data_IF_220267541004
#
_entry.id   IF_220267541004
#
_cell.length_a   1.000
_cell.length_b   1.000
_cell.length_c   1.000
_cell.angle_alpha   90.00
_cell.angle_beta   90.00
_cell.angle_gamma   90.00
#
_symmetry.space_group_name_H-M   'P 1'
#
loop_
_entity.id
_entity.type
_entity.pdbx_description
1 polymer ?
#
# COMPACT_ATOMS: atom_id res chain seq x y z
N UNK A 1 -26.62 31.52 -4.28
CA UNK A 1 -25.93 30.62 -3.65
C UNK A 1 -25.24 29.25 -4.28
N UNK A 2 -24.27 29.65 -4.59
CA UNK A 2 -23.28 28.13 -5.22
C UNK A 2 -22.68 27.52 -4.08
N UNK A 3 -23.67 26.05 -3.96
CA UNK A 3 -23.14 24.77 -3.51
C UNK A 3 -22.25 24.44 -4.08
N UNK A 4 -21.22 24.48 -3.00
CA UNK A 4 -19.91 23.65 -3.12
C UNK A 4 -20.18 22.54 -2.80
N UNK A 5 -20.09 21.52 -3.30
CA UNK A 5 -20.51 20.23 -2.30
C UNK A 5 -19.45 20.02 -2.16
N UNK A 6 -19.40 19.64 -0.45
CA UNK A 6 -18.68 19.38 0.84
C UNK A 6 -17.45 18.43 0.36
N UNK A 7 -16.84 18.67 -0.36
CA UNK A 7 -15.10 17.89 -0.73
C UNK A 7 -14.67 17.10 0.38
N UNK A 8 -14.66 18.39 2.09
CA UNK A 8 -14.19 17.76 3.33
C UNK A 8 -14.51 16.55 3.66
N UNK A 9 -16.03 16.38 3.73
CA UNK A 9 -16.95 14.83 4.44
C UNK A 9 -16.67 13.76 3.60
N UNK A 10 -16.58 13.88 1.96
CA UNK A 10 -16.02 12.68 1.17
C UNK A 10 -14.89 12.18 1.44
N UNK A 11 -14.25 12.82 1.52
CA UNK A 11 -12.21 13.14 1.84
C UNK A 11 -11.76 12.12 3.45
N UNK A 12 -12.69 12.53 4.11
CA UNK A 12 -13.05 11.90 5.47
C UNK A 12 -13.38 10.44 5.77
N UNK A 13 -14.74 10.17 4.62
CA UNK A 13 -14.93 9.33 4.33
C UNK A 13 -13.98 7.87 3.95
N UNK A 14 -13.82 8.53 2.93
CA UNK A 14 -12.48 7.32 1.81
C UNK A 14 -11.36 7.15 2.86
N UNK A 15 -10.72 8.12 3.67
CA UNK A 15 -10.02 7.44 4.31
C UNK A 15 -10.21 6.79 5.77
N UNK A 16 -11.85 6.83 5.93
CA UNK A 16 -12.50 6.17 7.31
C UNK A 16 -12.42 4.61 6.89
N UNK A 17 -12.57 3.75 5.99
CA UNK A 17 -11.75 2.66 5.62
C UNK A 17 -10.88 2.21 5.89
N UNK A 18 -9.47 2.87 5.36
CA UNK A 18 -8.15 2.58 6.03
C UNK A 18 -7.24 3.09 7.12
N UNK A 19 -6.87 1.28 7.46
CA UNK A 19 -7.07 0.92 8.85
C UNK A 19 -5.51 1.81 9.28
N UNK A 20 -5.66 2.41 10.38
CA UNK A 20 -4.89 3.88 10.77
C UNK A 20 -3.36 3.15 11.68
N UNK A 21 -3.48 1.99 12.32
CA UNK A 21 -2.30 1.37 12.38
C UNK A 21 -1.95 0.65 11.40
N UNK A 22 -2.70 -0.03 10.81
CA UNK A 22 -1.89 -0.31 9.34
C UNK A 22 -1.01 0.23 8.85
N UNK A 23 -1.84 1.56 8.46
CA UNK A 23 -1.09 2.67 7.65
C UNK A 23 0.32 3.43 8.05
N UNK A 24 0.38 3.22 9.61
CA UNK A 24 1.32 3.95 10.45
C UNK A 24 2.75 2.76 10.18
N UNK A 25 2.44 1.18 10.47
CA UNK A 25 3.06 0.30 10.58
C UNK A 25 4.00 0.22 8.89
N UNK A 26 2.83 0.10 7.82
CA UNK A 26 3.25 -0.08 6.89
C UNK A 26 4.29 1.49 6.57
N UNK A 27 4.37 2.78 6.77
CA UNK A 27 5.30 3.81 6.58
C UNK A 27 6.45 3.33 6.89
N UNK A 28 6.18 3.33 8.41
CA UNK A 28 7.77 3.13 8.94
C UNK A 28 8.53 1.79 8.66
N UNK A 29 7.77 0.46 9.04
CA UNK A 29 8.54 -1.03 8.76
C UNK A 29 8.72 -1.18 7.44
N UNK A 30 7.93 -0.60 6.46
CA UNK A 30 8.45 -0.70 4.85
C UNK A 30 9.46 -0.19 4.51
N UNK A 31 9.24 1.43 4.83
CA UNK A 31 10.54 1.95 4.35
C UNK A 31 11.85 1.47 5.35
N UNK A 32 11.77 0.96 6.44
CA UNK A 32 13.36 0.82 6.83
C UNK A 32 13.83 -0.63 6.04
N UNK A 33 12.52 -1.62 5.87
CA UNK A 33 13.11 -2.55 5.02
C UNK A 33 13.72 -2.74 3.63
N UNK A 34 13.36 -1.10 3.41
CA UNK A 34 13.66 -0.61 1.89
C UNK A 34 15.19 -0.01 1.55
N UNK A 35 14.91 0.98 2.76
CA UNK A 35 16.12 2.04 2.71
C UNK A 35 17.40 1.08 3.43
N UNK A 36 17.23 0.48 4.62
CA UNK A 36 18.21 -0.68 4.97
C UNK A 36 19.36 -1.66 3.44
N UNK A 37 18.60 -2.17 3.17
CA UNK A 37 19.49 -3.06 2.43
C UNK A 37 20.37 -1.82 1.17
N UNK A 38 19.63 -1.09 0.63
CA UNK A 38 20.02 0.43 -0.44
C UNK A 38 21.26 0.80 0.20
N UNK A 39 21.35 1.27 1.41
CA UNK A 39 22.53 1.54 2.12
C UNK A 39 23.24 0.50 2.56
N UNK A 40 23.31 -0.69 2.95
CA UNK A 40 24.13 -1.32 3.66
C UNK A 40 24.89 -2.05 2.61
N UNK A 41 24.16 -2.50 1.25
CA UNK A 41 24.90 -2.61 0.15
C UNK A 41 25.43 -1.67 -0.89
N UNK A 42 24.96 -0.99 -0.66
CA UNK A 42 25.68 0.59 -1.52
C UNK A 42 24.87 0.16 -3.26
N UNK A 43 24.21 -0.04 -2.98
CA UNK A 43 23.31 -0.82 -4.39
C UNK A 43 23.06 -0.21 -5.67
N UNK A 44 22.93 1.33 -5.24
CA UNK A 44 22.87 2.81 -6.24
C UNK A 44 24.07 3.43 -6.29
N UNK A 45 25.12 3.36 -5.61
CA UNK A 45 25.65 4.43 -5.46
C UNK A 45 26.47 4.46 -6.40
N UNK A 46 27.01 4.11 -7.82
CA UNK A 46 27.31 4.14 -8.43
C UNK A 46 26.70 5.05 -9.70
N UNK A 47 25.22 5.03 -9.49
CA UNK A 47 23.99 5.15 -10.56
C UNK A 47 24.09 7.01 -9.67
N UNK A 48 23.77 6.93 -8.49
CA UNK A 48 23.86 7.84 -7.73
C UNK A 48 24.90 9.10 -8.00
N UNK A 49 26.24 8.79 -8.13
CA UNK A 49 27.44 9.99 -8.29
C UNK A 49 26.77 10.23 -10.05
N UNK A 50 26.63 9.41 -10.48
CA UNK A 50 26.68 9.58 -12.31
C UNK A 50 25.34 10.51 -12.49
N UNK A 51 24.20 10.34 -11.73
CA UNK A 51 22.76 10.75 -12.54
C UNK A 51 22.36 11.45 -11.11
N UNK A 52 22.73 11.57 -9.90
CA UNK A 52 21.34 12.11 -9.43
C UNK A 52 22.31 12.83 -8.35
N UNK A 53 23.80 13.04 -8.23
CA UNK A 53 24.68 13.73 -7.19
C UNK A 53 23.88 15.22 -7.35
N UNK A 54 23.66 15.79 -8.20
CA UNK A 54 23.05 17.12 -8.64
C UNK A 54 21.89 17.43 -7.71
N UNK A 55 20.99 16.33 -7.54
CA UNK A 55 19.48 16.61 -7.37
C UNK A 55 19.34 16.01 -5.53
N UNK A 56 20.46 15.78 -5.17
CA UNK A 56 20.29 14.81 -3.81
C UNK A 56 21.77 15.32 -3.04
N UNK A 57 22.02 15.49 -1.30
CA UNK A 57 22.50 15.84 -0.62
C UNK A 57 23.82 15.29 -0.54
N UNK A 58 23.53 13.38 -0.43
CA UNK A 58 24.20 12.66 -0.34
C UNK A 58 23.61 11.56 -0.50
N UNK A 59 24.16 10.26 -1.05
CA UNK A 59 23.87 8.83 -1.45
C UNK A 59 22.56 8.52 -0.41
N UNK A 60 22.58 8.56 1.25
CA UNK A 60 21.29 8.44 1.94
C UNK A 60 20.00 9.04 1.49
N UNK A 61 20.56 10.53 1.86
CA UNK A 61 19.04 10.80 1.22
C UNK A 61 18.47 10.47 0.25
N UNK A 62 19.32 10.16 -1.07
CA UNK A 62 18.46 9.56 -2.36
C UNK A 62 17.97 7.95 -1.94
N UNK A 63 18.78 7.16 -1.19
CA UNK A 63 18.33 5.90 -1.19
C UNK A 63 17.30 6.18 -0.18
N UNK A 64 16.68 7.04 1.06
CA UNK A 64 15.68 7.22 1.66
C UNK A 64 14.23 7.69 0.87
N UNK A 65 14.72 8.65 -0.27
CA UNK A 65 13.66 9.04 -1.52
C UNK A 65 13.22 7.95 -1.84
N UNK A 66 13.78 6.78 -2.81
CA UNK A 66 13.39 5.45 -3.04
C UNK A 66 12.77 5.07 -2.49
N UNK A 67 13.11 4.93 -1.07
CA UNK A 67 12.11 3.82 -0.12
C UNK A 67 10.91 4.32 0.13
N UNK A 68 10.64 5.77 0.52
CA UNK A 68 9.50 6.21 0.26
C UNK A 68 8.66 6.15 -0.90
N UNK A 69 9.09 6.70 -1.77
CA UNK A 69 8.84 5.79 -3.06
C UNK A 69 8.02 4.67 -3.37
N UNK A 70 8.50 3.93 -2.92
CA UNK A 70 7.89 2.45 -2.69
C UNK A 70 6.74 2.14 -1.50
N UNK A 71 6.69 3.35 -0.52
CA UNK A 71 5.99 3.34 0.44
C UNK A 71 4.90 3.83 -0.18
N UNK A 72 4.38 4.91 -0.63
CA UNK A 72 4.00 5.34 -1.65
C UNK A 72 3.36 4.73 -2.65
N UNK A 73 3.92 3.74 -3.10
CA UNK A 73 3.54 2.59 -4.17
C UNK A 73 2.71 2.00 -3.41
N UNK A 74 2.88 1.88 -2.66
CA UNK A 74 2.25 0.25 -1.30
C UNK A 74 1.15 1.11 -0.89
N UNK A 75 0.79 2.75 -0.50
CA UNK A 75 -0.23 3.24 -0.43
C UNK A 75 -1.51 3.28 -1.83
N UNK A 76 -0.61 3.63 -2.54
CA UNK A 76 -1.97 3.57 -4.17
C UNK A 76 -2.18 1.75 -4.17
N UNK A 77 -0.91 0.90 -4.35
CA UNK A 77 -2.24 -0.23 -3.85
C UNK A 77 -3.08 -0.92 -3.11
N UNK A 78 -2.34 -0.49 -2.17
CA UNK A 78 -4.09 -0.58 -1.18
C UNK A 78 -5.31 0.38 -1.02
N UNK A 79 -5.14 2.15 -1.79
CA UNK A 79 -6.30 2.38 -2.31
C UNK A 79 -6.92 1.63 -3.07
N UNK A 80 -5.83 1.00 -3.98
CA UNK A 80 -7.01 0.30 -5.37
C UNK A 80 -7.60 -0.57 -4.96
N UNK A 81 -7.02 -1.50 -3.40
CA UNK A 81 -7.83 -2.61 -3.00
C UNK A 81 -8.75 -2.12 -2.13
N UNK A 82 -8.74 -1.83 -1.96
CA UNK A 82 -10.30 -0.55 -1.10
C UNK A 82 -11.14 -0.49 -1.24
N UNK A 83 -10.54 0.29 -2.64
CA UNK A 83 -11.90 0.61 -4.03
C UNK A 83 -12.64 -0.62 -4.74
N UNK A 84 -11.38 -1.64 -4.82
CA UNK A 84 -11.96 -3.10 -5.34
C UNK A 84 -13.03 -3.85 -4.20
N UNK A 85 -12.46 -3.83 -2.55
CA UNK A 85 -13.45 -4.23 -1.42
C UNK A 85 -14.51 -3.49 -1.39
N UNK A 86 -14.56 -1.62 -1.35
CA UNK A 86 -15.98 -1.89 -1.69
C UNK A 86 -16.84 -1.73 -2.12
N UNK A 87 -16.16 -1.58 -3.86
CA UNK A 87 -17.59 -2.18 -5.16
C UNK A 87 -17.81 -3.18 -4.89
N UNK A 88 -17.18 -4.45 -4.49
CA UNK A 88 -17.17 -5.79 -3.81
C UNK A 88 -18.50 -5.77 -2.79
N UNK A 89 -18.37 -5.08 -2.21
CA UNK A 89 -19.04 -5.38 -0.75
C UNK A 89 -21.14 -4.73 -1.37
N UNK A 90 -20.74 -3.46 -1.91
CA UNK A 90 -21.73 -2.63 -2.09
C UNK A 90 -22.50 -3.17 -3.33
N UNK A 91 -21.81 -4.35 -4.09
CA UNK A 91 -22.50 -5.01 -5.04
C UNK A 91 -22.64 -6.36 -4.45
N UNK A 92 -22.56 -7.46 -3.37
CA UNK A 92 -23.03 -8.30 -2.48
C UNK A 92 -22.24 -9.91 -3.38
N UNK A 93 -21.09 -9.24 -4.17
CA UNK A 93 -20.76 -9.95 -4.75
C UNK A 93 -19.81 -10.85 -3.82
N UNK A 94 -18.79 -12.29 -3.92
CA UNK A 94 -18.15 -13.11 -3.69
C UNK A 94 -16.66 -11.75 -3.55
N UNK A 95 -15.80 -11.98 -2.35
CA UNK A 95 -15.34 -11.50 -2.07
C UNK A 95 -13.77 -11.63 -2.82
N UNK A 96 -13.21 -10.49 -3.15
CA UNK A 96 -12.30 -10.05 -3.96
C UNK A 96 -10.95 -11.40 -4.07
N UNK A 97 -10.19 -11.84 -5.00
CA UNK A 97 -9.25 -12.67 -5.19
C UNK A 97 -8.40 -12.19 -4.67
N UNK A 98 -7.10 -12.93 -4.33
CA UNK A 98 -5.36 -12.64 -4.10
C UNK A 98 -5.57 -12.36 -5.55
N UNK A 99 -4.74 -11.70 -5.62
CA UNK A 99 -3.82 -11.36 -7.12
C UNK A 99 -2.39 -10.77 -6.44
N UNK A 100 -1.54 -11.83 -6.04
CA UNK A 100 -0.24 -11.42 -5.95
C UNK A 100 0.52 -11.53 -7.09
N UNK A 101 1.14 -10.27 -7.34
CA UNK A 101 2.29 -10.11 -8.50
C UNK A 101 3.29 -11.04 -8.71
N UNK A 102 3.35 -11.71 -9.89
CA UNK A 102 4.38 -12.48 -9.12
C UNK A 102 5.69 -11.92 -9.92
N UNK A 103 6.17 -10.96 -8.98
CA UNK A 103 7.81 -10.01 -9.64
C UNK A 103 8.72 -9.62 -8.37
N UNK A 104 9.64 -10.75 -8.37
CA UNK A 104 10.76 -10.47 -7.85
C UNK A 104 11.55 -9.36 -8.19
N UNK A 105 11.08 -8.02 -7.39
CA UNK A 105 12.32 -7.09 -7.04
C UNK A 105 13.01 -7.03 -5.69
N UNK A 106 14.35 -6.54 -5.80
CA UNK A 106 15.10 -6.40 -4.90
C UNK A 106 14.96 -4.93 -4.05
N UNK A 107 14.90 -4.60 -2.95
CA UNK A 107 15.22 -6.37 -1.68
C UNK A 107 13.59 -6.48 -2.28
N UNK A 108 13.21 -7.50 -1.56
CA UNK A 108 11.65 -8.18 -1.24
C UNK A 108 11.23 -7.55 0.18
N UNK A 109 10.49 -6.71 0.09
CA UNK A 109 10.23 -5.90 1.96
C UNK A 109 9.33 -6.39 2.84
N UNK A 110 8.41 -7.26 1.62
CA UNK A 110 7.35 -7.57 2.63
C UNK A 110 7.89 -9.57 2.95
N UNK A 111 8.48 -9.73 3.20
CA UNK A 111 8.77 -10.85 4.30
C UNK A 111 7.65 -10.90 5.05
N UNK A 112 7.52 -12.63 5.28
CA UNK A 112 7.05 -13.05 6.22
C UNK A 112 6.46 -12.70 7.99
N UNK A 113 7.31 -12.00 8.40
CA UNK A 113 7.13 -11.23 9.60
C UNK A 113 6.46 -9.56 9.39
N UNK A 114 6.72 -9.51 8.41
CA UNK A 114 5.75 -7.85 8.01
C UNK A 114 4.87 -7.99 7.45
N UNK A 115 4.45 -9.32 6.76
CA UNK A 115 3.20 -9.77 5.92
C UNK A 115 2.56 -10.22 7.38
N UNK A 116 2.40 -10.58 8.06
CA UNK A 116 1.71 -11.16 9.63
C UNK A 116 1.36 -9.89 10.28
N UNK A 117 2.43 -9.00 10.53
CA UNK A 117 2.07 -8.08 11.66
C UNK A 117 1.07 -7.01 10.64
N UNK A 118 1.24 -6.40 9.50
CA UNK A 118 0.27 -5.62 9.03
C UNK A 118 -0.98 -6.74 8.57
N UNK A 119 -1.32 -7.51 8.18
CA UNK A 119 -2.19 -8.61 8.54
C UNK A 119 -2.91 -8.70 9.62
N UNK A 120 -2.44 -8.82 10.85
CA UNK A 120 -2.88 -8.59 12.18
C UNK A 120 -3.47 -7.15 12.32
N UNK A 121 -2.69 -5.91 12.23
CA UNK A 121 -3.07 -4.63 12.21
C UNK A 121 -4.60 -3.86 11.56
N UNK A 122 -4.59 -5.09 10.02
CA UNK A 122 -5.75 -4.79 9.08
C UNK A 122 -7.23 -5.79 10.08
N UNK A 123 -6.93 -6.67 10.56
CA UNK A 123 -7.60 -7.75 11.09
C UNK A 123 -8.43 -7.48 12.40
N UNK A 124 -7.25 -6.44 13.02
CA UNK A 124 -7.69 -5.80 14.65
C UNK A 124 -8.69 -5.07 14.56
N UNK A 125 -8.20 -4.16 13.72
CA UNK A 125 -9.24 -2.83 13.30
C UNK A 125 -10.52 -3.29 12.52
N UNK A 126 -10.39 -3.85 11.60
CA UNK A 126 -11.73 -4.16 11.00
C UNK A 126 -12.59 -5.31 11.63
N UNK A 127 -12.20 -6.00 12.56
CA UNK A 127 -12.86 -6.92 13.13
C UNK A 127 -13.59 -6.31 14.60
N UNK A 128 -13.14 -5.09 14.49
CA UNK A 128 -14.19 -4.48 15.86
C UNK A 128 -14.97 -3.39 15.02
N UNK A 129 -14.50 -3.16 14.11
CA UNK A 129 -15.33 -1.77 13.93
C UNK A 129 -16.65 -2.44 12.71
N UNK A 130 -17.92 -1.42 13.45
CA UNK A 130 -19.55 -2.24 13.44
C UNK A 130 -19.86 -2.12 11.80
N UNK A 131 -19.11 -1.74 10.87
CA UNK A 131 -19.58 -1.78 9.56
C UNK A 131 -19.18 -3.03 8.58
N UNK A 132 -18.32 -3.59 9.16
CA UNK A 132 -17.77 -5.06 8.34
C UNK A 132 -18.36 -6.02 9.07
N UNK A 133 -18.73 -5.52 10.04
CA UNK A 133 -20.00 -6.64 11.03
C UNK A 133 -21.32 -6.81 10.58
N UNK A 134 -21.89 -6.02 9.88
CA UNK A 134 -23.02 -5.14 9.37
C UNK A 134 -23.07 -5.66 7.88
N UNK A 135 -21.89 -5.43 7.38
CA UNK A 135 -21.90 -6.12 5.86
C UNK A 135 -21.75 -7.69 5.65
N UNK A 136 -20.84 -8.26 6.64
CA UNK A 136 -21.08 -9.93 7.15
C UNK A 136 -22.34 -10.07 7.29
N UNK A 137 -23.05 -9.76 8.05
CA UNK A 137 -24.27 -10.30 8.58
C UNK A 137 -25.58 -10.14 7.46
N UNK A 138 -25.32 -9.13 6.17
CA UNK A 138 -26.51 -9.22 5.56
C UNK A 138 -26.05 -9.95 4.27
N UNK A 139 -25.11 -10.45 4.07
CA UNK A 139 -24.34 -11.24 2.91
C UNK A 139 -23.27 -12.27 2.74
N UNK A 140 -22.63 -12.50 3.83
CA UNK A 140 -21.75 -13.33 4.05
C UNK A 140 -22.02 -14.18 5.19
N UNK A 141 -23.13 -14.42 5.29
CA UNK A 141 -23.70 -15.25 7.14
C UNK A 141 -23.86 -16.73 5.92
N UNK A 142 -23.02 -17.57 6.96
CA UNK A 142 -22.99 -18.90 6.57
C UNK A 142 -21.54 -19.86 5.29
N UNK A 143 -21.37 -19.17 4.47
CA UNK A 143 -20.19 -19.61 3.71
C UNK A 143 -18.95 -19.01 4.52
N UNK A 144 -18.85 -18.18 5.25
CA UNK A 144 -17.86 -17.80 5.97
C UNK A 144 -18.04 -17.45 7.79
N UNK A 145 -17.26 -17.81 8.24
CA UNK A 145 -17.36 -17.14 10.01
C UNK A 145 -17.03 -15.66 9.76
N UNK A 146 -17.21 -14.72 10.66
CA UNK A 146 -16.85 -13.37 10.67
C UNK A 146 -15.05 -13.43 10.54
N UNK A 147 -14.53 -14.08 11.45
CA UNK A 147 -13.18 -13.96 11.31
C UNK A 147 -12.75 -14.30 10.27
N UNK A 148 -13.13 -15.08 9.65
CA UNK A 148 -12.64 -15.76 7.82
C UNK A 148 -12.68 -14.54 7.15
N UNK A 149 -14.18 -13.69 7.05
CA UNK A 149 -13.86 -12.46 6.27
C UNK A 149 -13.25 -11.80 6.22
N UNK A 150 -13.43 -11.14 7.86
CA UNK A 150 -12.42 -9.96 7.98
C UNK A 150 -10.54 -10.94 7.70
N UNK A 151 -10.33 -11.86 8.38
CA UNK A 151 -8.84 -12.20 7.56
C UNK A 151 -8.77 -12.13 6.30
N UNK A 152 -9.70 -12.75 5.35
CA UNK A 152 -9.42 -12.52 4.18
C UNK A 152 -9.52 -11.44 3.24
N UNK A 153 -10.40 -10.20 3.74
CA UNK A 153 -10.33 -8.84 3.29
C UNK A 153 -9.00 -8.40 4.02
N UNK A 154 -8.60 -8.54 5.05
CA UNK A 154 -6.87 -8.38 5.63
C UNK A 154 -5.85 -8.53 4.77
N UNK A 155 -6.08 -10.16 4.55
CA UNK A 155 -5.15 -10.71 3.45
C UNK A 155 -5.06 -10.14 2.11
N UNK A 156 -6.23 -9.31 1.51
CA UNK A 156 -6.48 -8.76 0.56
C UNK A 156 -5.58 -7.52 0.15
N UNK A 157 -5.76 -6.58 1.77
CA UNK A 157 -5.58 -5.25 1.45
C UNK A 157 -3.81 -5.67 1.55
N UNK A 158 -3.11 -6.25 2.47
CA UNK A 158 -1.76 -6.35 2.31
C UNK A 158 -1.33 -7.03 1.09
N UNK A 159 -1.97 -7.90 0.27
CA UNK A 159 -1.90 -7.94 -0.86
C UNK A 159 -1.30 -6.59 -1.91
N UNK A 160 -2.78 -6.12 -1.96
CA UNK A 160 -2.31 -4.87 -2.24
C UNK A 160 -1.45 -3.68 -2.25
N UNK A 161 -1.07 -4.06 -0.85
CA UNK A 161 -0.08 -2.90 -0.79
C UNK A 161 1.60 -3.97 -1.22
N UNK A 162 1.81 -5.07 -1.14
CA UNK A 162 3.03 -5.77 -1.73
C UNK A 162 3.00 -5.20 -3.31
N UNK A 163 1.67 -5.74 -4.10
CA UNK A 163 2.00 -5.37 -5.26
C UNK A 163 1.75 -3.67 -5.59
N UNK A 164 1.20 -2.84 -5.04
CA UNK A 164 1.94 -1.02 -5.39
C UNK A 164 3.54 -1.17 -4.99
N UNK A 165 3.96 -1.95 -3.78
CA UNK A 165 5.44 -1.65 -3.71
C UNK A 165 6.27 -2.33 -4.94
N UNK A 166 5.78 -3.19 -5.90
CA UNK A 166 6.69 -4.18 -6.29
C UNK A 166 6.30 -3.59 -7.79
N UNK A 167 5.47 -2.59 -8.18
CA UNK A 167 5.34 -1.90 -9.14
C UNK A 167 5.99 -0.78 -9.16
N UNK A 168 5.89 0.31 -7.83
CA UNK A 168 7.37 1.24 -7.68
C UNK A 168 8.74 1.03 -7.63
N UNK A 169 8.63 -0.21 -7.52
CA UNK A 169 10.34 -0.65 -7.31
C UNK A 169 10.62 -0.88 -8.95
N UNK A 170 9.25 -2.09 -9.67
CA UNK A 170 9.61 -1.83 -10.91
C UNK A 170 9.74 -0.40 -11.53
N UNK A 171 9.20 0.53 -11.54
CA UNK A 171 9.13 2.18 -12.26
C UNK A 171 10.70 3.03 -12.06
N UNK A 172 10.80 2.40 -10.76
CA UNK A 172 12.13 2.53 -9.76
C UNK A 172 13.33 1.76 -11.31
N UNK A 173 13.55 0.74 -11.02
CA UNK A 173 14.33 0.20 -11.58
C UNK A 173 14.65 -0.11 -13.43
N UNK A 174 13.40 0.44 -13.97
CA UNK A 174 13.33 1.01 -15.04
C UNK A 174 13.94 2.45 -15.43
N UNK A 175 13.68 3.30 -14.36
CA UNK A 175 14.44 4.77 -14.86
C UNK A 175 15.37 4.59 -14.32
N UNK A 176 16.88 3.66 -13.72
CA UNK A 176 17.96 3.43 -13.65
C UNK A 176 18.36 2.50 -15.11
N UNK A 177 17.76 1.53 -15.59
CA UNK A 177 17.72 1.17 -16.62
C UNK A 177 17.78 1.85 -18.21
N UNK A 178 17.06 2.87 -18.10
CA UNK A 178 17.00 3.73 -19.26
C UNK A 178 17.80 5.32 -18.67
N UNK A 179 18.13 5.35 -17.48
CA UNK A 179 18.84 6.39 -17.03
C UNK A 179 18.51 7.69 -17.20
N UNK A 180 16.68 7.49 -17.04
CA UNK A 180 15.60 8.34 -16.58
C UNK A 180 15.73 9.30 -15.68
N UNK A 181 15.11 10.70 -15.62
CA UNK A 181 14.59 10.70 -14.21
C UNK A 181 13.68 10.30 -13.46
N UNK A 182 13.54 9.77 -11.87
CA UNK A 182 12.82 8.88 -10.95
C UNK A 182 11.22 8.92 -11.32
N UNK A 183 10.25 8.20 -11.05
CA UNK A 183 9.06 8.48 -11.16
C UNK A 183 8.82 9.41 -9.92
N UNK A 184 7.34 9.72 -10.76
CA UNK A 184 7.01 11.01 -9.73
C UNK A 184 6.54 9.88 -8.30
N UNK A 185 6.48 10.22 -7.03
CA UNK A 185 6.30 9.49 -6.43
C UNK A 185 5.21 10.48 -5.20
N UNK A 186 4.08 9.81 -6.10
CA UNK A 186 2.56 10.83 -5.48
C UNK A 186 1.62 9.80 -5.24
N UNK A 187 1.15 9.79 -3.71
CA UNK A 187 -0.12 8.81 -3.36
C UNK A 187 -1.11 9.75 -4.08
N UNK A 188 -2.32 8.41 -4.62
CA UNK A 188 -3.35 8.78 -5.62
C UNK A 188 -4.98 8.28 -4.90
N UNK A 189 -4.95 8.97 -3.76
CA UNK A 189 -6.23 8.20 -2.79
C UNK A 189 -7.93 8.29 -4.12
N UNK A 190 -7.89 7.16 -4.16
CA UNK A 190 -8.94 6.71 -4.94
C UNK A 190 -10.46 6.79 -4.46
N UNK A 191 -10.70 7.00 -3.16
CA UNK A 191 -11.59 7.14 -2.41
C UNK A 191 -12.21 8.48 -2.00
N UNK A 192 -11.61 9.55 -2.43
CA UNK A 192 -11.67 10.83 -2.40
C UNK A 192 -12.48 11.30 -3.59
N UNK A 193 -13.90 10.90 -3.85
CA UNK A 193 -14.53 11.23 -4.55
C UNK A 193 -15.97 11.72 -4.58
#
# INVERSE_FOLDING_TARGET
MHDLPDTEEADAAAERYWPDHFKGVLRTALQERVEGPFLRERAFEELYRRLYAASFSDYASFCRRLAEGVVIGAENGVDETLEAIRRTLSRKKALPEKRPLAVYFWPDPFDADLTRILQREVFEEWGTHPVFRHLYEDHYTGPLSFDDFVAALAETAVSGARNGADGMLGEIYRAFLFERPLPSFRRRPRLVR
#
